data_IF_360735465541
#
_entry.id   IF_360735465541
#
_cell.length_a   1.000
_cell.length_b   1.000
_cell.length_c   1.000
_cell.angle_alpha   90.00
_cell.angle_beta   90.00
_cell.angle_gamma   90.00
#
_symmetry.space_group_name_H-M   'P 1'
#
loop_
_entity.id
_entity.type
_entity.pdbx_description
1 polymer ?
#
# COMPACT_ATOMS: atom_id res chain seq x y z
N UNK A 1 20.20 2.22 35.14
CA UNK A 1 20.26 2.27 34.16
C UNK A 1 18.98 2.52 33.37
N UNK A 2 18.16 3.64 33.21
CA UNK A 2 16.68 3.67 32.66
C UNK A 2 17.18 4.03 31.09
N UNK A 3 17.46 2.67 30.45
CA UNK A 3 17.81 2.54 29.34
C UNK A 3 16.58 3.08 27.99
N UNK A 4 15.59 3.99 28.33
CA UNK A 4 14.02 3.82 27.62
C UNK A 4 14.28 5.23 27.06
N UNK A 5 14.91 5.39 26.09
CA UNK A 5 14.73 6.17 25.15
C UNK A 5 13.52 6.28 24.20
N UNK A 6 12.64 7.01 24.56
CA UNK A 6 11.25 7.66 23.53
C UNK A 6 11.54 7.59 22.18
N UNK A 7 13.08 7.43 21.82
CA UNK A 7 12.92 7.90 20.28
C UNK A 7 13.34 6.30 20.05
N UNK A 8 14.26 5.42 21.10
CA UNK A 8 14.18 4.16 20.31
C UNK A 8 12.51 2.95 20.16
N UNK A 9 11.80 3.54 21.08
CA UNK A 9 10.40 2.98 21.15
C UNK A 9 9.64 3.74 20.04
N UNK A 10 9.85 4.86 19.57
CA UNK A 10 9.02 5.67 18.43
C UNK A 10 9.49 5.16 16.82
N UNK A 11 10.63 5.01 17.30
CA UNK A 11 12.04 4.61 16.12
C UNK A 11 11.48 2.63 15.52
N UNK A 12 10.96 1.81 16.31
CA UNK A 12 10.55 0.30 16.28
C UNK A 12 9.03 0.28 15.83
N UNK A 13 8.37 1.07 16.55
CA UNK A 13 7.02 1.35 16.11
C UNK A 13 6.90 1.33 14.80
N UNK A 14 7.40 2.96 14.26
CA UNK A 14 7.30 3.27 13.26
C UNK A 14 7.89 2.29 11.94
N UNK A 15 8.51 1.89 12.31
CA UNK A 15 9.58 0.68 11.46
C UNK A 15 8.50 -0.91 11.31
N UNK A 16 8.11 -0.99 12.27
CA UNK A 16 6.87 -2.07 12.40
C UNK A 16 5.78 -1.82 11.37
N UNK A 17 5.20 -0.68 11.70
CA UNK A 17 4.03 -0.08 10.42
C UNK A 17 4.55 0.75 9.35
N UNK A 18 5.66 1.01 9.12
CA UNK A 18 6.00 1.15 7.81
C UNK A 18 6.07 -0.33 6.65
N UNK A 19 6.93 -1.52 7.52
CA UNK A 19 7.02 -2.43 6.57
C UNK A 19 5.80 -3.03 6.27
N UNK A 20 4.86 -3.03 7.46
CA UNK A 20 3.36 -3.75 7.44
C UNK A 20 2.67 -2.14 5.97
N UNK A 21 2.87 -1.27 5.67
CA UNK A 21 2.38 -0.79 4.77
C UNK A 21 3.38 -0.45 3.58
N UNK A 22 4.30 -0.81 3.42
CA UNK A 22 5.19 -1.24 1.94
C UNK A 22 4.56 -2.34 1.75
N UNK A 23 4.23 -3.77 2.60
CA UNK A 23 4.07 -4.34 1.99
C UNK A 23 2.19 -4.46 0.85
N UNK A 24 1.41 -3.50 2.10
CA UNK A 24 0.29 -3.34 1.51
C UNK A 24 0.39 -2.87 -0.15
N UNK A 25 1.55 -1.62 0.07
CA UNK A 25 1.59 -1.03 -1.30
C UNK A 25 1.88 -1.82 -2.65
N UNK A 26 2.97 -2.56 -2.15
CA UNK A 26 3.63 -4.07 -2.80
C UNK A 26 2.21 -4.57 -3.63
N UNK A 27 1.28 -5.21 -2.92
CA UNK A 27 -0.26 -5.58 -3.44
C UNK A 27 -1.20 -5.27 -4.33
N UNK A 28 -0.95 -3.67 -3.72
CA UNK A 28 -2.14 -2.91 -4.02
C UNK A 28 -1.53 -2.52 -6.04
N UNK A 29 -0.35 -1.87 -5.76
CA UNK A 29 0.34 -1.91 -7.34
C UNK A 29 0.38 -3.21 -8.11
N UNK A 30 0.51 -4.42 -7.95
CA UNK A 30 0.69 -5.51 -8.77
C UNK A 30 -0.70 -5.52 -9.38
N UNK A 31 -1.96 -5.34 -8.12
CA UNK A 31 -3.46 -5.40 -8.44
C UNK A 31 -3.92 -4.39 -9.77
N UNK A 32 -3.33 -3.24 -9.51
CA UNK A 32 -3.48 -2.42 -10.33
C UNK A 32 -2.79 -2.39 -12.18
N UNK A 33 -1.12 -3.17 -11.90
CA UNK A 33 -0.85 -3.57 -12.95
C UNK A 33 -1.35 -4.35 -13.81
N UNK A 34 -1.97 -5.81 -13.05
CA UNK A 34 -2.38 -6.98 -13.71
C UNK A 34 -3.66 -6.23 -14.58
N UNK A 35 -4.84 -5.63 -13.91
CA UNK A 35 -5.79 -5.25 -14.37
C UNK A 35 -5.70 -4.54 -15.48
N UNK A 36 -5.16 -3.81 -15.66
CA UNK A 36 -4.28 -2.34 -16.76
C UNK A 36 -3.77 -3.37 -17.53
N UNK A 37 -2.81 -4.64 -17.58
CA UNK A 37 -2.59 -5.05 -18.06
C UNK A 37 -3.79 -6.42 -18.94
N UNK A 38 -4.44 -6.67 -18.36
CA UNK A 38 -5.46 -7.51 -18.79
C UNK A 38 -6.77 -7.10 -19.54
N UNK A 39 -6.95 -5.64 -18.84
CA UNK A 39 -8.56 -4.99 -19.49
C UNK A 39 -7.87 -3.60 -20.43
N UNK A 40 -6.81 -3.64 -20.28
CA UNK A 40 -6.23 -2.41 -21.25
C UNK A 40 -6.37 -1.46 -20.05
N UNK A 41 -5.74 0.13 -20.68
CA UNK A 41 -4.91 1.04 -19.16
C UNK A 41 -6.50 2.43 -19.52
N UNK A 42 -7.22 1.85 -19.62
CA UNK A 42 -7.94 3.37 -19.19
C UNK A 42 -9.03 2.63 -18.51
N UNK A 43 -9.51 3.22 -17.42
CA UNK A 43 -10.72 2.55 -16.01
C UNK A 43 -11.59 2.83 -16.48
N UNK A 44 -12.63 3.70 -17.64
CA UNK A 44 -14.04 3.98 -18.33
C UNK A 44 -14.48 2.66 -18.89
N UNK A 45 -13.30 2.05 -19.57
CA UNK A 45 -13.72 0.67 -20.52
C UNK A 45 -13.19 -0.56 -19.30
N UNK A 46 -12.47 -0.44 -18.34
CA UNK A 46 -12.29 -1.45 -17.49
C UNK A 46 -12.45 -1.54 -15.77
N UNK A 47 -13.78 -2.14 -15.53
CA UNK A 47 -13.92 -2.07 -13.98
C UNK A 47 -13.44 -2.37 -13.25
N UNK A 48 -12.62 -3.27 -13.63
CA UNK A 48 -11.41 -4.19 -12.35
C UNK A 48 -10.56 -3.10 -12.29
N UNK A 49 -10.11 -2.33 -13.30
CA UNK A 49 -9.07 -1.08 -13.02
C UNK A 49 -9.77 -0.01 -12.15
N UNK A 50 -10.74 0.45 -12.43
CA UNK A 50 -11.14 1.35 -11.51
C UNK A 50 -11.61 1.04 -10.44
N UNK A 51 -12.36 -0.04 -9.89
CA UNK A 51 -11.84 -1.07 -8.67
C UNK A 51 -10.91 -0.92 -8.20
N UNK A 52 -9.55 -1.16 -8.79
CA UNK A 52 -8.47 -1.62 -7.94
C UNK A 52 -7.55 -0.08 -7.36
N UNK A 53 -7.78 1.04 -8.48
CA UNK A 53 -7.47 2.41 -8.38
C UNK A 53 -8.58 2.86 -7.13
N UNK A 54 -9.84 3.00 -6.89
CA UNK A 54 -10.55 2.99 -5.72
C UNK A 54 -10.19 2.35 -4.55
N UNK A 55 -9.87 1.28 -4.42
CA UNK A 55 -9.34 0.25 -3.77
C UNK A 55 -8.05 1.00 -2.85
N UNK A 56 -7.12 1.51 -3.93
CA UNK A 56 -5.79 1.83 -3.26
C UNK A 56 -5.85 3.37 -2.56
N UNK A 57 -6.73 3.99 -3.08
CA UNK A 57 -7.37 5.45 -2.51
C UNK A 57 -7.61 5.36 -1.17
N UNK A 58 -8.52 4.30 -1.10
CA UNK A 58 -8.80 4.17 0.12
C UNK A 58 -8.03 3.69 1.67
N UNK A 59 -7.06 2.70 1.04
CA UNK A 59 -5.92 2.10 1.78
C UNK A 59 -4.51 2.59 2.01
N UNK A 60 -4.38 3.50 1.38
CA UNK A 60 -3.18 4.88 1.48
C UNK A 60 -3.54 5.59 2.32
#
# INVERSE_FOLDING_TARGET
MSGHSKWATTKHKKGALDAKRGKLFAKLIKTIEVAARTGGGDPAGNPTLADAIVKAKRLS
#
